data_IF_708252017174
#
_entry.id   IF_708252017174
#
_cell.length_a   1.000
_cell.length_b   1.000
_cell.length_c   1.000
_cell.angle_alpha   90.00
_cell.angle_beta   90.00
_cell.angle_gamma   90.00
#
_symmetry.space_group_name_H-M   'P 1'
#
loop_
_entity.id
_entity.type
_entity.pdbx_description
1 polymer ?
#
# COMPACT_ATOMS: atom_id res chain seq x y z
N UNK A 1 0.35 13.03 -8.67
CA UNK A 1 0.95 11.68 -9.30
C UNK A 1 0.13 11.69 -10.94
N UNK A 2 -1.35 11.92 -11.01
CA UNK A 2 -1.86 11.88 -12.14
C UNK A 2 -1.26 12.12 -13.04
N UNK A 3 -1.43 14.08 -12.93
CA UNK A 3 -0.97 15.06 -13.93
C UNK A 3 0.70 15.23 -14.08
N UNK A 4 1.31 14.69 -13.15
CA UNK A 4 2.84 14.83 -13.69
C UNK A 4 3.31 13.68 -14.39
N UNK A 5 2.53 12.66 -14.70
CA UNK A 5 2.75 11.06 -15.43
C UNK A 5 2.21 11.73 -16.59
N UNK A 6 0.64 12.15 -16.79
CA UNK A 6 0.21 12.92 -17.84
C UNK A 6 -0.73 11.60 -18.05
N UNK A 7 -1.54 11.63 -17.38
CA UNK A 7 -2.66 10.36 -17.66
C UNK A 7 -3.61 11.27 -18.38
N UNK A 8 -4.10 10.44 -19.08
CA UNK A 8 -5.59 10.78 -19.70
C UNK A 8 -6.55 10.24 -19.35
N UNK A 9 -8.09 10.51 -19.84
CA UNK A 9 -9.31 10.04 -19.11
C UNK A 9 -9.17 8.57 -19.90
N UNK A 10 -9.06 7.82 -20.40
CA UNK A 10 -8.92 6.63 -21.12
C UNK A 10 -8.18 5.63 -20.04
N UNK A 11 -7.40 6.53 -19.64
CA UNK A 11 -6.13 5.64 -18.76
C UNK A 11 -6.24 5.43 -16.82
N UNK A 12 -7.35 6.59 -17.07
CA UNK A 12 -7.44 6.97 -15.44
C UNK A 12 -8.36 5.61 -14.41
N UNK A 13 -8.98 4.86 -15.17
CA UNK A 13 -9.58 4.08 -14.48
C UNK A 13 -8.61 2.59 -13.94
N UNK A 14 -7.74 2.52 -15.13
CA UNK A 14 -6.80 1.65 -14.83
C UNK A 14 -5.63 2.35 -14.03
N UNK A 15 -5.22 3.71 -13.97
CA UNK A 15 -4.41 4.62 -12.94
C UNK A 15 -4.78 4.29 -11.15
N UNK A 16 -6.73 4.67 -11.69
CA UNK A 16 -7.00 4.44 -10.41
C UNK A 16 -6.83 3.30 -9.50
N UNK A 17 -7.54 2.28 -10.40
CA UNK A 17 -7.47 0.58 -9.50
C UNK A 17 -5.78 0.51 -9.63
N UNK A 18 -4.87 1.08 -10.21
CA UNK A 18 -3.11 0.53 -9.14
C UNK A 18 -3.15 1.31 -8.33
N UNK A 19 -3.13 2.54 -8.15
CA UNK A 19 -3.64 3.68 -7.17
C UNK A 19 -3.69 3.24 -5.99
N UNK A 20 -4.98 2.31 -6.25
CA UNK A 20 -6.12 2.10 -4.77
C UNK A 20 -5.52 0.14 -4.34
N UNK A 21 -5.35 0.12 -5.48
CA UNK A 21 -4.29 -1.35 -5.01
C UNK A 21 -3.04 -0.74 -4.10
N UNK A 22 -2.21 -0.04 -4.29
CA UNK A 22 -1.08 0.31 -4.10
C UNK A 22 -1.38 0.79 -2.96
N UNK A 23 -2.17 1.61 -2.01
CA UNK A 23 -2.62 2.34 -1.03
C UNK A 23 -3.21 0.98 -0.07
N UNK A 24 -3.88 0.19 -0.76
CA UNK A 24 -4.18 -0.98 -0.05
C UNK A 24 -3.34 -2.03 0.64
N UNK A 25 -2.45 -2.10 -0.39
CA UNK A 25 -0.92 -2.86 -0.16
C UNK A 25 -0.12 -2.30 0.89
N UNK A 26 -0.20 -0.76 0.97
CA UNK A 26 0.38 0.09 1.93
C UNK A 26 -0.44 0.26 3.19
N UNK A 27 -1.58 0.17 3.36
CA UNK A 27 -2.44 0.06 4.42
C UNK A 27 -2.07 -1.21 5.31
N UNK A 28 -0.63 -1.97 5.39
CA UNK A 28 -0.48 -2.75 6.55
C UNK A 28 -0.67 -2.52 8.20
N UNK A 29 -1.76 -2.72 8.91
CA UNK A 29 -1.71 -2.73 9.74
C UNK A 29 -0.47 -3.11 10.74
N UNK A 30 0.12 -1.66 11.22
CA UNK A 30 1.20 -1.55 11.92
C UNK A 30 0.91 -2.65 13.10
N UNK A 31 1.77 -4.48 13.27
CA UNK A 31 1.39 -5.08 14.26
C UNK A 31 2.37 -4.33 15.73
N UNK A 32 2.27 -3.39 15.82
CA UNK A 32 2.90 -3.08 16.90
C UNK A 32 2.07 -3.80 18.26
N UNK A 33 2.22 -4.50 19.10
CA UNK A 33 1.92 -4.72 20.36
C UNK A 33 1.75 -3.70 21.00
N UNK A 34 0.38 -3.16 21.31
CA UNK A 34 0.14 -1.99 22.34
C UNK A 34 0.40 -2.54 23.67
N UNK A 35 1.87 -2.76 23.86
CA UNK A 35 2.02 -2.76 25.19
C UNK A 35 1.42 -1.96 26.48
N UNK A 36 0.96 -2.03 27.38
CA UNK A 36 -0.29 -1.61 28.43
C UNK A 36 0.11 0.19 28.52
N UNK A 37 1.04 0.69 28.33
CA UNK A 37 1.21 2.25 28.55
C UNK A 37 1.36 2.59 27.02
N UNK A 38 0.29 2.88 26.30
CA UNK A 38 -0.40 4.18 25.32
C UNK A 38 -1.28 4.39 25.33
N UNK A 39 -1.90 5.63 26.65
CA UNK A 39 -3.01 6.34 26.55
C UNK A 39 -3.64 7.39 25.23
N UNK A 40 -4.70 7.70 25.15
CA UNK A 40 -5.30 6.95 24.18
C UNK A 40 -5.62 8.79 23.42
N UNK A 41 -4.88 8.66 22.01
CA UNK A 41 -5.35 9.50 21.15
C UNK A 41 -6.06 9.34 20.01
N UNK A 42 -7.30 9.55 19.53
CA UNK A 42 -8.00 10.17 18.20
C UNK A 42 -7.88 8.89 17.15
N UNK A 43 -9.38 8.18 17.33
CA UNK A 43 -9.44 7.75 15.93
C UNK A 43 -9.75 8.39 15.06
N UNK A 44 -9.96 8.35 13.11
CA UNK A 44 -11.28 8.07 12.99
C UNK A 44 -12.06 7.17 11.91
N UNK A 45 -12.69 6.56 12.05
CA UNK A 45 -13.58 5.76 11.01
C UNK A 45 -12.86 5.05 9.84
N UNK A 46 -12.69 3.60 9.80
CA UNK A 46 -13.65 3.04 9.85
C UNK A 46 -12.72 1.54 9.54
N UNK A 47 -13.10 0.42 10.65
CA UNK A 47 -12.91 -1.02 9.80
C UNK A 47 -13.10 -1.74 10.83
N UNK A 48 -14.71 -2.15 10.82
CA UNK A 48 -15.18 -3.49 11.66
C UNK A 48 -14.24 -4.26 11.34
N UNK A 49 -12.84 -4.20 12.09
CA UNK A 49 -11.56 -5.38 12.63
C UNK A 49 -12.57 -5.42 13.99
N UNK A 50 -13.77 -6.52 13.81
CA UNK A 50 -14.29 -7.25 15.18
C UNK A 50 -12.72 -7.69 15.91
N UNK A 51 -13.02 -6.88 17.41
CA UNK A 51 -12.26 -7.46 18.66
C UNK A 51 -12.60 -8.54 18.99
N UNK A 52 -12.41 -9.83 17.66
CA UNK A 52 -12.05 -11.02 18.10
C UNK A 52 -10.88 -11.05 19.13
N UNK A 53 -11.00 -11.65 19.99
CA UNK A 53 -9.85 -11.94 21.20
C UNK A 53 -8.90 -12.99 20.17
N UNK A 54 -7.47 -12.76 20.50
CA UNK A 54 -6.28 -13.63 19.75
C UNK A 54 -6.85 -15.10 20.22
N UNK A 55 -7.20 -15.75 19.52
CA UNK A 55 -7.78 -17.26 19.44
C UNK A 55 -6.83 -18.33 19.30
N UNK A 56 -5.72 -17.68 18.26
CA UNK A 56 -4.72 -18.49 17.94
C UNK A 56 -3.50 -18.48 18.60
N UNK A 57 -2.37 -19.15 18.09
CA UNK A 57 -1.13 -18.99 18.64
C UNK A 57 -0.51 -17.67 17.81
N UNK A 58 0.45 -16.48 18.60
CA UNK A 58 1.36 -15.70 18.00
C UNK A 58 1.55 -15.64 16.68
N UNK A 59 2.45 -16.78 16.19
CA UNK A 59 3.00 -16.92 15.15
C UNK A 59 1.52 -17.55 13.82
N UNK A 60 0.65 -18.06 14.64
CA UNK A 60 -0.41 -18.07 13.41
C UNK A 60 -0.83 -16.44 13.25
N UNK A 61 -1.63 -16.14 14.25
CA UNK A 61 -1.91 -14.47 13.65
C UNK A 61 -0.84 -14.02 12.40
N UNK A 62 0.82 -14.08 12.72
CA UNK A 62 1.70 -13.76 12.03
C UNK A 62 1.58 -13.95 10.22
N UNK A 63 1.78 -15.25 10.68
CA UNK A 63 1.18 -16.20 9.31
C UNK A 63 -0.51 -15.80 8.73
N UNK A 64 -1.15 -15.91 9.28
CA UNK A 64 -2.34 -14.60 8.48
C UNK A 64 -2.20 -13.54 8.05
N UNK A 65 -1.41 -12.71 8.57
CA UNK A 65 -1.44 -11.44 8.27
C UNK A 65 -0.07 -11.23 7.22
N UNK A 66 1.00 -12.09 6.83
CA UNK A 66 1.66 -12.58 6.28
C UNK A 66 0.72 -13.21 4.58
N UNK A 67 -0.15 -14.07 4.64
CA UNK A 67 -1.09 -14.46 3.84
C UNK A 67 -2.05 -13.40 3.47
N UNK A 68 -2.36 -12.43 4.37
CA UNK A 68 -2.93 -11.40 3.63
C UNK A 68 -2.12 -10.12 3.17
N UNK A 69 -1.28 -10.12 3.23
CA UNK A 69 -0.17 -9.31 2.63
C UNK A 69 0.46 -9.99 1.07
N UNK A 70 0.24 -11.26 1.14
CA UNK A 70 0.44 -11.91 -0.49
C UNK A 70 -0.62 -11.86 -1.16
N UNK A 71 -1.76 -11.84 -0.48
CA UNK A 71 -2.94 -11.45 -1.25
C UNK A 71 -2.90 -10.15 -1.87
N UNK A 72 -3.08 -9.61 -0.91
CA UNK A 72 -2.77 -7.72 -1.38
C UNK A 72 -1.44 -7.63 -2.74
N UNK A 73 -0.46 -8.18 -2.57
CA UNK A 73 0.36 -7.84 -3.19
C UNK A 73 0.43 -8.87 -5.05
N UNK A 74 -0.49 -9.82 -4.54
CA UNK A 74 -0.47 -10.32 -5.80
C UNK A 74 -1.86 -9.18 -6.83
N UNK A 75 -3.00 -8.83 -6.14
CA UNK A 75 -3.73 -7.64 -6.48
C UNK A 75 -3.02 -6.75 -7.32
N UNK A 76 -1.88 -6.10 -6.54
CA UNK A 76 -1.25 -4.77 -6.92
C UNK A 76 -0.45 -5.65 -8.18
N UNK A 77 0.62 -6.59 -8.57
CA UNK A 77 0.83 -7.12 -9.01
C UNK A 77 -0.04 -7.16 -10.86
N UNK A 78 -1.03 -7.74 -10.35
CA UNK A 78 -2.33 -7.89 -11.39
C UNK A 78 -2.57 -6.76 -11.74
N UNK A 79 -3.02 -5.54 -11.03
CA UNK A 79 -3.25 -4.23 -11.77
C UNK A 79 -2.13 -3.58 -12.14
N UNK A 80 -0.71 -3.55 -11.60
CA UNK A 80 0.19 -2.99 -12.21
C UNK A 80 0.39 -3.49 -14.11
N UNK A 81 0.12 -5.03 -13.94
CA UNK A 81 0.34 -5.42 -14.97
C UNK A 81 -0.47 -4.77 -16.34
N UNK A 82 -1.82 -4.77 -15.86
CA UNK A 82 -3.37 -4.09 -16.93
C UNK A 82 -2.62 -2.68 -16.76
N UNK A 83 -2.25 -2.08 -16.07
CA UNK A 83 -1.94 -0.67 -16.14
C UNK A 83 -0.76 -0.25 -17.17
N UNK A 84 0.45 -1.37 -17.12
CA UNK A 84 1.88 -1.35 -17.92
C UNK A 84 0.79 -1.80 -19.21
N UNK A 85 0.14 -1.91 -19.56
CA UNK A 85 -0.77 -1.98 -21.24
C UNK A 85 -1.28 -1.46 -21.46
N UNK A 86 -1.94 -0.29 -20.60
CA UNK A 86 -2.55 0.90 -21.21
C UNK A 86 -1.58 2.50 -20.98
N UNK A 87 -0.36 2.17 -20.74
CA UNK A 87 0.56 3.48 -20.57
C UNK A 87 1.32 3.11 -21.48
N UNK A 88 1.79 4.36 -22.06
CA UNK A 88 2.96 4.32 -23.07
C UNK A 88 4.32 4.56 -22.24
N UNK A 89 5.38 3.95 -23.26
CA UNK A 89 6.72 3.93 -22.75
C UNK A 89 7.31 5.06 -21.51
N UNK A 90 6.78 6.25 -22.01
CA UNK A 90 7.23 7.61 -21.73
C UNK A 90 6.38 7.67 -20.40
N UNK A 91 4.99 7.40 -20.50
CA UNK A 91 4.47 7.45 -19.24
C UNK A 91 4.82 6.54 -17.95
N UNK A 92 5.20 5.12 -18.46
CA UNK A 92 5.53 4.33 -17.43
C UNK A 92 7.30 4.71 -17.05
N UNK A 93 7.77 5.37 -17.58
CA UNK A 93 9.30 5.88 -17.31
C UNK A 93 9.12 6.97 -16.42
N UNK A 94 7.89 7.74 -16.25
CA UNK A 94 7.57 8.82 -15.37
C UNK A 94 7.37 8.55 -14.14
N UNK A 95 6.10 7.23 -14.00
CA UNK A 95 5.80 6.56 -13.27
C UNK A 95 6.93 6.03 -12.11
N UNK A 96 7.81 5.61 -12.75
CA UNK A 96 9.39 4.99 -12.36
C UNK A 96 10.06 6.09 -11.51
N UNK A 97 10.52 7.07 -12.35
CA UNK A 97 10.67 7.87 -11.38
C UNK A 97 10.08 8.45 -10.20
N UNK A 98 8.80 8.83 -10.56
CA UNK A 98 7.92 9.34 -9.56
C UNK A 98 8.07 8.36 -8.75
N UNK A 99 8.05 6.72 -8.36
CA UNK A 99 7.64 6.14 -7.07
C UNK A 99 9.69 6.25 -6.38
N UNK A 100 10.22 6.05 -7.57
CA UNK A 100 12.08 6.51 -6.72
C UNK A 100 11.81 7.77 -5.81
N UNK A 101 11.09 8.87 -6.41
CA UNK A 101 11.23 10.04 -5.54
C UNK A 101 10.24 9.93 -3.91
N UNK A 102 9.32 8.88 -4.34
CA UNK A 102 8.73 8.73 -3.04
C UNK A 102 9.16 7.78 -2.21
N UNK A 103 10.36 7.05 -2.38
CA UNK A 103 10.98 6.21 -1.44
C UNK A 103 12.00 7.49 -0.86
N UNK A 104 12.04 8.32 -0.06
CA UNK A 104 13.02 9.15 1.04
C UNK A 104 13.26 8.13 1.48
N UNK A 105 15.11 7.57 0.91
CA UNK A 105 15.72 7.30 0.88
C UNK A 105 15.97 7.64 2.23
N UNK A 106 17.43 6.50 2.91
CA UNK A 106 17.49 6.76 4.81
C UNK A 106 18.28 7.97 4.38
N UNK A 107 18.25 9.09 5.34
CA UNK A 107 18.43 10.30 5.67
C UNK A 107 20.08 10.24 5.70
N UNK A 108 20.60 10.61 4.40
CA UNK A 108 21.98 10.68 4.65
C UNK A 108 22.30 12.03 5.78
N UNK A 109 22.86 10.98 6.59
CA UNK A 109 23.32 11.51 8.51
C UNK A 109 24.26 12.44 7.94
N UNK A 110 23.91 13.90 8.24
CA UNK A 110 25.09 14.64 8.26
C UNK A 110 26.12 14.66 8.61
N UNK A 111 27.50 14.72 8.43
CA UNK A 111 28.45 14.30 9.11
C UNK A 111 29.26 15.68 8.33
#
# INVERSE_FOLDING_TARGET
METMIGIHVAQLDAWRDYTAALTDFLDVPHPMPQGPFSAPETKPSGSDAAAGKPSGLFGEEIADHVLNQAVKARVLKDKAAALRTVLTAYQLQKLKDAERSLDPGPPHGFH
#
